data_IF_796171639310
#
_entry.id   IF_796171639310
#
_cell.length_a   1.000
_cell.length_b   1.000
_cell.length_c   1.000
_cell.angle_alpha   90.00
_cell.angle_beta   90.00
_cell.angle_gamma   90.00
#
_symmetry.space_group_name_H-M   'P 1'
#
loop_
_entity.id
_entity.type
_entity.pdbx_description
1 polymer ?
#
# COMPACT_ATOMS: atom_id res chain seq x y z
N UNK A 1 33.82 -28.38 -3.62
CA UNK A 1 32.62 -27.14 -4.00
C UNK A 1 32.41 -27.33 -2.72
N UNK A 2 32.24 -26.47 -1.24
CA UNK A 2 32.15 -26.33 0.31
C UNK A 2 30.51 -26.15 0.35
N UNK A 3 29.94 -26.97 0.60
CA UNK A 3 28.09 -26.59 0.77
C UNK A 3 27.99 -25.56 1.68
N UNK A 4 27.19 -24.40 1.32
CA UNK A 4 26.92 -23.30 2.13
C UNK A 4 25.41 -24.15 3.04
N UNK A 5 26.17 -24.08 4.32
CA UNK A 5 25.02 -24.40 5.71
C UNK A 5 23.72 -23.28 5.08
N UNK A 6 22.73 -24.15 4.70
CA UNK A 6 21.39 -23.48 5.03
C UNK A 6 21.48 -22.55 6.71
N UNK A 7 20.71 -21.68 6.19
CA UNK A 7 20.60 -20.88 7.40
C UNK A 7 19.10 -20.61 8.12
N UNK A 8 18.58 -21.24 8.92
CA UNK A 8 17.59 -21.09 9.59
C UNK A 8 17.07 -20.12 10.68
N UNK A 9 16.15 -19.34 10.79
CA UNK A 9 15.64 -18.69 11.32
C UNK A 9 14.37 -19.02 12.68
N UNK A 10 14.68 -18.74 13.47
CA UNK A 10 14.01 -19.43 14.64
C UNK A 10 12.24 -17.92 14.63
N UNK A 11 11.65 -18.60 15.19
CA UNK A 11 10.34 -18.01 14.88
C UNK A 11 10.39 -16.30 15.52
N UNK A 12 11.20 -16.38 16.56
CA UNK A 12 11.13 -14.95 17.46
C UNK A 12 12.14 -14.12 16.59
N UNK A 13 13.29 -14.80 15.71
CA UNK A 13 13.97 -14.07 14.64
C UNK A 13 12.86 -13.34 13.45
N UNK A 14 12.36 -14.48 12.94
CA UNK A 14 11.44 -14.21 11.92
C UNK A 14 10.32 -12.50 12.61
N UNK A 15 10.16 -13.47 13.80
CA UNK A 15 8.95 -12.11 14.41
C UNK A 15 9.60 -10.16 14.57
N UNK A 16 10.66 -10.90 14.69
CA UNK A 16 11.71 -9.45 14.96
C UNK A 16 11.94 -8.66 13.55
N UNK A 17 12.28 -9.64 12.29
CA UNK A 17 12.44 -9.22 11.02
C UNK A 17 10.99 -8.48 10.71
N UNK A 18 10.14 -9.09 10.93
CA UNK A 18 8.86 -8.73 10.61
C UNK A 18 8.24 -7.26 10.91
N UNK A 19 8.71 -7.25 12.58
CA UNK A 19 8.77 -5.65 13.38
C UNK A 19 9.05 -4.60 12.37
N UNK A 20 10.74 -5.24 12.09
CA UNK A 20 11.83 -3.97 11.81
C UNK A 20 11.10 -3.54 10.18
N UNK A 21 10.65 -4.84 9.32
CA UNK A 21 10.03 -4.32 8.04
C UNK A 21 9.02 -3.77 8.36
N UNK A 22 8.15 -3.69 9.08
CA UNK A 22 6.82 -2.90 9.26
C UNK A 22 7.28 -1.46 9.46
N UNK A 23 8.57 -1.10 10.18
CA UNK A 23 8.86 0.07 10.84
C UNK A 23 9.66 0.78 9.55
N UNK A 24 9.59 -0.01 8.43
CA UNK A 24 10.09 0.35 7.27
C UNK A 24 11.64 0.55 6.95
N UNK A 25 12.64 -0.14 7.64
CA UNK A 25 13.82 -0.98 7.73
C UNK A 25 14.05 -1.56 6.46
N UNK A 26 15.27 -1.44 5.65
CA UNK A 26 15.81 -1.91 4.52
C UNK A 26 16.27 -3.27 4.94
N UNK A 27 16.01 -4.07 4.05
CA UNK A 27 16.48 -5.71 4.32
C UNK A 27 18.35 -5.73 4.12
N UNK A 28 18.98 -4.61 3.92
CA UNK A 28 20.23 -4.70 4.61
C UNK A 28 20.42 -3.77 5.58
N UNK A 29 19.36 -3.25 7.03
CA UNK A 29 19.47 -2.73 8.06
C UNK A 29 19.03 -3.80 8.45
N UNK A 30 18.17 -4.93 8.29
CA UNK A 30 17.56 -5.91 9.15
C UNK A 30 18.64 -7.00 9.09
N UNK A 31 19.64 -7.15 7.69
CA UNK A 31 20.08 -8.28 7.73
C UNK A 31 21.33 -8.12 8.60
N UNK A 32 21.72 -6.99 8.68
CA UNK A 32 22.88 -6.47 10.01
C UNK A 32 22.12 -6.53 11.56
N UNK A 33 21.21 -6.55 11.72
CA UNK A 33 20.70 -7.19 12.90
C UNK A 33 20.78 -8.52 13.30
N UNK A 34 21.05 -9.32 12.28
CA UNK A 34 21.90 -11.18 12.59
C UNK A 34 23.11 -11.37 11.87
N UNK A 35 23.59 -10.26 11.33
CA UNK A 35 25.17 -10.31 11.50
C UNK A 35 24.76 -10.81 9.65
N UNK A 36 24.24 -11.31 8.91
CA UNK A 36 23.58 -11.41 7.59
C UNK A 36 23.28 -10.99 6.64
N UNK A 37 24.03 -11.20 5.76
CA UNK A 37 23.46 -10.48 4.41
C UNK A 37 21.96 -10.03 4.01
N UNK A 38 21.65 -9.74 3.04
CA UNK A 38 20.41 -9.42 3.06
C UNK A 38 19.47 -10.67 1.87
N UNK A 39 20.54 -11.23 1.62
CA UNK A 39 20.49 -12.45 0.49
C UNK A 39 19.99 -13.46 1.19
N UNK A 40 19.98 -13.62 2.77
CA UNK A 40 19.20 -14.67 3.68
C UNK A 40 18.47 -14.07 4.04
N UNK A 41 18.53 -12.96 4.43
CA UNK A 41 16.59 -12.32 4.76
C UNK A 41 15.69 -12.08 3.94
N UNK A 42 16.05 -12.11 2.70
CA UNK A 42 15.16 -11.54 1.47
C UNK A 42 13.83 -12.96 1.14
N UNK A 43 14.33 -14.33 1.35
CA UNK A 43 13.37 -15.28 1.42
C UNK A 43 12.19 -15.41 2.18
N UNK A 44 12.36 -14.75 3.29
CA UNK A 44 11.49 -14.96 4.60
C UNK A 44 10.66 -13.92 3.81
N UNK A 45 10.62 -12.82 3.31
CA UNK A 45 9.85 -11.88 2.82
C UNK A 45 8.95 -12.25 1.33
N UNK A 46 10.09 -12.74 0.48
CA UNK A 46 9.30 -12.91 -0.65
C UNK A 46 8.24 -13.90 -0.27
N UNK A 47 8.68 -15.07 0.20
CA UNK A 47 7.72 -16.34 0.67
C UNK A 47 6.23 -15.55 0.75
N UNK A 48 6.07 -14.68 1.41
CA UNK A 48 4.85 -13.98 1.73
C UNK A 48 4.40 -12.78 1.11
N UNK A 49 5.22 -12.44 0.00
CA UNK A 49 5.34 -11.41 -0.74
C UNK A 49 5.15 -9.86 0.39
N UNK A 50 6.22 -10.03 1.11
CA UNK A 50 6.63 -8.66 1.98
C UNK A 50 5.35 -8.83 3.19
N UNK A 51 3.88 -9.30 2.85
CA UNK A 51 3.09 -9.37 3.70
C UNK A 51 3.11 -10.65 4.92
N UNK A 52 3.27 -9.79 6.25
CA UNK A 52 3.25 -10.40 7.55
C UNK A 52 2.03 -11.77 7.44
N UNK A 53 2.18 -12.64 7.54
CA UNK A 53 1.52 -13.98 8.08
C UNK A 53 0.93 -13.73 9.62
N UNK A 54 -0.33 -13.66 9.60
CA UNK A 54 -1.01 -13.69 10.79
C UNK A 54 -0.58 -14.99 11.60
N UNK A 55 -0.44 -14.59 13.07
CA UNK A 55 0.37 -15.36 14.63
C UNK A 55 -0.89 -15.94 14.41
N UNK A 56 -1.18 -17.48 14.82
CA UNK A 56 -1.95 -18.25 14.44
C UNK A 56 -2.24 -18.47 16.49
N UNK A 57 -3.73 -18.45 16.46
CA UNK A 57 -3.73 -18.55 18.21
C UNK A 57 -4.64 -19.76 18.23
N UNK A 58 -4.53 -20.55 19.17
CA UNK A 58 -5.03 -21.37 19.61
C UNK A 58 -6.88 -20.68 20.26
N UNK A 59 -7.74 -21.71 19.86
CA UNK A 59 -9.50 -21.30 20.38
C UNK A 59 -8.87 -21.55 22.08
N UNK A 60 -9.75 -20.53 22.91
CA UNK A 60 -9.73 -20.99 24.24
C UNK A 60 -10.27 -22.51 24.10
N UNK A 61 -11.36 -22.62 23.88
CA UNK A 61 -11.58 -23.86 23.92
C UNK A 61 -10.94 -25.21 23.24
N UNK A 62 -10.00 -24.78 22.80
CA UNK A 62 -8.75 -26.03 22.50
C UNK A 62 -7.66 -26.54 23.78
N UNK A 63 -7.72 -27.74 23.81
CA UNK A 63 -6.94 -28.26 24.76
C UNK A 63 -5.51 -27.61 24.30
N UNK A 64 -4.76 -27.21 25.47
CA UNK A 64 -3.58 -26.82 25.58
C UNK A 64 -3.01 -28.05 25.02
N UNK A 65 -1.13 -27.52 25.17
CA UNK A 65 -0.22 -28.68 25.17
C UNK A 65 0.12 -29.21 26.39
N UNK A 66 0.29 -28.70 27.68
CA UNK A 66 -0.30 -28.82 28.98
C UNK A 66 -0.94 -29.92 29.16
N UNK A 67 -1.95 -29.01 29.26
CA UNK A 67 -3.96 -30.32 29.41
C UNK A 67 -3.30 -31.61 28.56
N UNK A 68 -2.71 -31.97 27.51
CA UNK A 68 -2.39 -33.29 27.07
C UNK A 68 -1.24 -33.59 27.24
N UNK A 69 -0.44 -32.93 28.45
CA UNK A 69 0.72 -33.67 29.16
C UNK A 69 0.09 -34.57 29.94
N UNK A 70 -0.97 -33.78 30.59
CA UNK A 70 -2.06 -33.93 31.73
C UNK A 70 -2.69 -35.57 31.72
N UNK A 71 -3.28 -35.44 30.02
CA UNK A 71 -3.82 -36.67 29.66
C UNK A 71 -3.01 -38.00 29.35
N UNK A 72 -1.64 -37.76 28.55
CA UNK A 72 -0.68 -38.08 28.80
C UNK A 72 0.00 -39.20 30.18
N UNK A 73 0.18 -38.28 30.85
CA UNK A 73 0.31 -38.71 32.35
C UNK A 73 -1.23 -39.89 32.94
N UNK A 74 -2.03 -38.87 32.97
CA UNK A 74 -3.40 -39.80 33.17
C UNK A 74 -3.57 -41.26 32.54
N UNK A 75 -3.43 -41.30 31.58
CA UNK A 75 -3.46 -42.75 30.64
C UNK A 75 -2.56 -43.23 31.42
N UNK A 76 -0.98 -43.05 31.33
CA UNK A 76 0.26 -44.01 31.87
C UNK A 76 -0.20 -44.24 33.24
N UNK A 77 -0.99 -43.73 34.22
CA UNK A 77 -1.25 -44.17 35.19
C UNK A 77 -2.40 -44.88 35.82
N UNK A 78 -3.49 -45.16 34.50
CA UNK A 78 -4.66 -45.87 34.39
C UNK A 78 -5.71 -45.23 34.76
N UNK A 79 -5.43 -44.25 35.09
CA UNK A 79 -7.10 -43.10 35.54
C UNK A 79 -8.15 -43.31 34.32
N UNK A 80 -9.33 -43.12 34.82
CA UNK A 80 -10.40 -43.26 33.80
C UNK A 80 -10.39 -41.99 33.19
N UNK A 81 -11.03 -42.34 31.94
CA UNK A 81 -11.55 -40.62 31.07
C UNK A 81 -12.33 -39.20 31.47
N UNK A 82 -13.03 -40.43 33.02
CA UNK A 82 -13.69 -39.30 33.89
C UNK A 82 -13.06 -38.39 34.62
N UNK A 83 -12.24 -39.54 35.53
CA UNK A 83 -11.17 -38.63 36.11
C UNK A 83 -9.91 -38.04 35.72
N UNK A 84 -9.42 -38.49 34.76
CA UNK A 84 -8.68 -37.05 33.49
C UNK A 84 -9.61 -35.97 33.48
N UNK A 85 -10.60 -36.36 33.15
CA UNK A 85 -11.64 -34.76 32.80
C UNK A 85 -11.78 -34.08 33.77
N UNK A 86 -12.27 -34.52 35.01
CA UNK A 86 -12.38 -33.83 36.17
C UNK A 86 -11.24 -32.79 36.90
N UNK A 87 -9.92 -33.80 36.48
CA UNK A 87 -8.47 -33.31 37.07
C UNK A 87 -8.55 -31.45 35.94
N UNK A 88 -8.86 -31.87 34.79
CA UNK A 88 -8.68 -30.66 33.86
C UNK A 88 -9.49 -29.58 33.57
N UNK A 89 -10.91 -30.03 34.67
CA UNK A 89 -12.08 -29.59 34.32
C UNK A 89 -13.09 -29.09 33.13
N UNK A 90 -12.17 -29.85 31.91
CA UNK A 90 -12.97 -30.39 30.92
C UNK A 90 -13.88 -31.41 30.83
N UNK A 91 -14.65 -31.39 29.90
CA UNK A 91 -15.85 -32.52 29.61
C UNK A 91 -15.61 -33.70 29.39
N UNK A 92 -15.87 -34.91 30.05
CA UNK A 92 -15.32 -36.42 29.29
C UNK A 92 -15.51 -36.46 27.93
N UNK A 93 -16.18 -36.00 27.46
CA UNK A 93 -16.63 -35.97 25.84
C UNK A 93 -15.44 -35.59 25.05
N UNK A 94 -15.02 -34.31 25.67
CA UNK A 94 -13.86 -33.68 24.90
C UNK A 94 -12.53 -34.82 25.35
N UNK A 95 -12.22 -35.79 26.23
CA UNK A 95 -11.18 -36.22 26.76
C UNK A 95 -11.44 -37.21 25.58
N UNK A 96 -12.56 -38.15 26.11
CA UNK A 96 -12.66 -39.47 25.08
C UNK A 96 -12.06 -38.67 23.34
N UNK A 97 -12.77 -37.68 23.14
CA UNK A 97 -12.59 -37.46 21.83
C UNK A 97 -11.35 -37.77 21.00
N UNK A 98 -10.50 -36.67 22.14
CA UNK A 98 -8.90 -36.12 22.02
C UNK A 98 -7.98 -37.61 21.94
N UNK A 99 -8.14 -38.58 23.14
CA UNK A 99 -7.36 -40.00 23.04
C UNK A 99 -7.64 -40.31 21.73
N UNK A 100 -9.13 -40.68 21.47
CA UNK A 100 -9.82 -41.63 19.94
C UNK A 100 -9.27 -41.05 18.61
N UNK A 101 -9.11 -40.08 18.85
CA UNK A 101 -8.66 -39.20 17.29
C UNK A 101 -6.92 -39.21 17.54
N UNK A 102 -6.42 -39.51 18.43
CA UNK A 102 -5.12 -39.81 18.50
C UNK A 102 -4.39 -40.92 18.88
N UNK A 103 -5.21 -42.33 18.27
CA UNK A 103 -4.76 -43.60 18.59
C UNK A 103 -5.02 -44.21 19.41
N UNK A 104 -6.23 -43.85 20.40
CA UNK A 104 -6.33 -44.59 21.63
C UNK A 104 -5.74 -44.37 22.80
N UNK A 105 -5.93 -45.31 24.00
CA UNK A 105 -5.00 -44.85 25.22
C UNK A 105 -3.49 -46.00 24.77
N UNK A 106 -3.40 -46.95 24.25
CA UNK A 106 -2.26 -47.69 24.20
C UNK A 106 -1.34 -46.36 23.00
N UNK A 107 -1.94 -45.18 22.14
CA UNK A 107 -0.62 -44.81 21.28
C UNK A 107 -1.15 -43.25 21.36
N UNK A 108 -1.35 -42.97 22.48
CA UNK A 108 -1.86 -41.97 22.42
C UNK A 108 0.03 -41.26 22.85
N UNK A 109 0.30 -39.91 22.55
CA UNK A 109 1.29 -39.13 22.63
C UNK A 109 0.80 -37.51 23.07
N UNK A 110 1.04 -36.82 23.83
CA UNK A 110 0.65 -35.19 24.01
C UNK A 110 1.57 -34.63 23.19
N UNK A 111 2.78 -34.76 22.51
CA UNK A 111 3.35 -33.97 21.17
C UNK A 111 2.45 -34.31 20.27
N UNK A 112 2.36 -35.62 19.54
CA UNK A 112 1.91 -35.79 18.30
C UNK A 112 0.58 -35.19 17.97
N UNK A 113 -0.11 -35.87 19.45
CA UNK A 113 -1.55 -34.94 19.43
C UNK A 113 -1.74 -33.38 19.36
N UNK A 114 -1.04 -32.71 20.21
CA UNK A 114 -0.94 -31.40 19.72
C UNK A 114 -0.27 -30.83 18.32
N UNK A 115 0.50 -31.44 17.75
CA UNK A 115 0.99 -31.19 16.48
C UNK A 115 -0.21 -31.18 15.10
N UNK A 116 -0.85 -32.90 15.72
CA UNK A 116 -2.14 -32.67 14.39
C UNK A 116 -3.50 -32.04 15.06
N UNK A 117 -3.70 -31.44 16.30
CA UNK A 117 -4.49 -30.81 16.51
C UNK A 117 -3.92 -29.39 15.75
N UNK A 118 -3.08 -28.86 15.67
CA UNK A 118 -2.77 -27.71 14.95
C UNK A 118 -2.41 -28.04 13.22
N UNK A 119 -2.33 -28.97 12.93
CA UNK A 119 -2.73 -29.31 11.41
C UNK A 119 -3.94 -29.85 11.38
N UNK A 120 -4.79 -29.68 11.63
CA UNK A 120 -6.05 -30.60 12.00
C UNK A 120 -6.91 -29.11 11.81
N UNK A 121 -6.78 -27.70 12.46
CA UNK A 121 -6.95 -26.46 13.11
C UNK A 121 -7.09 -25.76 11.49
N UNK A 122 -6.19 -26.34 10.48
CA UNK A 122 -5.77 -25.67 9.02
C UNK A 122 -7.09 -25.68 8.75
N UNK A 123 -7.44 -24.86 8.44
CA UNK A 123 -8.93 -24.23 7.77
C UNK A 123 -8.69 -23.18 6.29
N UNK A 124 -8.02 -23.56 5.24
CA UNK A 124 -8.06 -22.87 4.41
C UNK A 124 -9.19 -22.33 3.71
N UNK A 125 -9.35 -20.98 4.09
CA UNK A 125 -10.62 -20.47 3.56
C UNK A 125 -10.02 -20.45 1.52
N UNK A 126 -10.96 -20.45 0.86
CA UNK A 126 -10.71 -20.84 -0.57
C UNK A 126 -10.72 -19.01 -0.97
N UNK A 127 -9.63 -18.28 -1.84
CA UNK A 127 -9.63 -17.00 -2.00
C UNK A 127 -10.95 -16.70 -2.30
N UNK A 128 -11.63 -15.32 -2.15
CA UNK A 128 -12.46 -15.17 -3.00
C UNK A 128 -12.28 -14.73 -4.52
N UNK A 129 -11.04 -14.47 -4.60
CA UNK A 129 -10.99 -14.34 -6.45
C UNK A 129 -11.03 -15.84 -7.10
N UNK A 130 -10.50 -16.70 -6.54
CA UNK A 130 -10.48 -18.18 -6.79
C UNK A 130 -11.91 -18.73 -7.33
N UNK A 131 -13.01 -18.46 -6.06
CA UNK A 131 -14.42 -19.12 -6.55
C UNK A 131 -14.64 -18.35 -7.04
N UNK A 132 -14.66 -16.91 -7.29
CA UNK A 132 -15.39 -15.91 -8.17
C UNK A 132 -14.53 -15.41 -9.42
N UNK A 133 -14.83 -16.34 -10.48
CA UNK A 133 -13.98 -16.26 -11.82
C UNK A 133 -14.27 -14.33 -12.03
N UNK A 134 -15.78 -14.08 -12.55
CA UNK A 134 -15.93 -12.94 -12.97
C UNK A 134 -15.45 -11.51 -12.43
N UNK A 135 -15.50 -11.51 -10.80
CA UNK A 135 -14.60 -10.16 -10.14
C UNK A 135 -13.57 -10.42 -10.86
N UNK A 136 -12.57 -11.69 -10.36
CA UNK A 136 -11.45 -11.76 -10.46
C UNK A 136 -10.90 -11.39 -12.37
N UNK A 137 -12.15 -11.40 -13.49
CA UNK A 137 -11.52 -11.15 -14.60
C UNK A 137 -12.04 -9.75 -14.59
N UNK A 138 -12.65 -9.00 -13.88
CA UNK A 138 -12.78 -7.51 -13.90
C UNK A 138 -11.68 -6.76 -13.04
N UNK A 139 -11.66 -7.19 -12.14
CA UNK A 139 -10.40 -6.91 -11.19
C UNK A 139 -9.10 -6.80 -12.13
N UNK A 140 -8.65 -7.83 -13.21
CA UNK A 140 -7.41 -8.09 -14.13
C UNK A 140 -8.04 -6.77 -15.25
N UNK A 141 -8.76 -6.37 -15.27
CA UNK A 141 -8.88 -5.65 -16.81
C UNK A 141 -8.87 -4.47 -16.35
N UNK A 142 -9.39 -4.37 -14.89
CA UNK A 142 -8.78 -2.66 -14.16
C UNK A 142 -7.51 -2.72 -13.61
N UNK A 143 -6.86 -3.64 -13.57
CA UNK A 143 -5.25 -3.81 -13.51
C UNK A 143 -4.74 -3.58 -14.38
N UNK A 144 -5.13 -4.06 -15.52
CA UNK A 144 -4.06 -3.60 -16.83
C UNK A 144 -4.64 -2.19 -17.22
N UNK A 145 -5.62 -1.44 -17.04
CA UNK A 145 -5.74 -0.22 -17.62
C UNK A 145 -4.95 0.82 -15.80
N UNK A 146 -3.98 0.18 -15.22
CA UNK A 146 -2.97 0.84 -14.49
C UNK A 146 -4.32 1.32 -12.61
N UNK A 147 -5.11 0.68 -12.68
CA UNK A 147 -5.71 0.90 -11.54
C UNK A 147 -5.24 0.29 -10.49
N UNK A 148 -4.93 1.24 -9.11
CA UNK A 148 -4.36 0.72 -7.98
C UNK A 148 -5.43 -0.47 -7.59
N UNK A 149 -5.00 -1.40 -6.44
CA UNK A 149 -6.01 -2.14 -6.00
C UNK A 149 -7.01 -1.61 -5.56
N UNK A 150 -6.32 -0.59 -4.57
CA UNK A 150 -7.22 0.57 -3.47
C UNK A 150 -8.62 1.04 -4.51
N UNK A 151 -7.97 1.80 -5.38
CA UNK A 151 -9.08 2.39 -6.25
C UNK A 151 -10.12 0.98 -7.11
N UNK A 152 -9.60 0.22 -7.35
CA UNK A 152 -10.48 -0.94 -8.12
C UNK A 152 -11.56 -1.46 -6.51
N UNK A 153 -10.75 -1.67 -5.40
CA UNK A 153 -11.72 -1.75 -4.03
C UNK A 153 -13.06 -1.30 -4.16
N UNK A 154 -12.33 0.85 -3.97
CA UNK A 154 -13.36 1.76 -3.85
C UNK A 154 -14.51 1.81 -5.39
N UNK A 155 -14.12 1.30 -6.34
CA UNK A 155 -15.33 1.30 -7.59
C UNK A 155 -16.14 0.09 -7.27
N UNK A 156 -15.30 -1.40 -6.64
CA UNK A 156 -16.65 -2.56 -6.96
C UNK A 156 -17.77 -2.30 -5.60
N UNK A 157 -16.95 -0.98 -4.31
CA UNK A 157 -18.16 -1.42 -3.58
C UNK A 157 -19.34 0.23 -4.14
N UNK A 158 -18.77 1.20 -5.01
CA UNK A 158 -19.77 1.67 -5.89
C UNK A 158 -20.73 1.19 -7.02
N UNK A 159 -20.29 0.58 -7.60
CA UNK A 159 -20.56 -0.42 -8.69
C UNK A 159 -21.88 -1.42 -8.41
N UNK A 160 -21.12 -2.03 -7.56
CA UNK A 160 -22.25 -3.29 -6.76
C UNK A 160 -22.21 -3.04 -5.13
N UNK A 161 -22.83 -2.29 -4.77
CA UNK A 161 -23.27 -1.57 -3.22
C UNK A 161 -24.23 -2.74 -2.68
N UNK A 162 -24.94 -3.39 -3.14
CA UNK A 162 -26.20 -4.86 -2.31
C UNK A 162 -25.03 -6.34 -2.90
N UNK A 163 -24.20 -6.08 -3.58
CA UNK A 163 -23.80 -7.15 -3.96
C UNK A 163 -22.39 -7.40 -3.52
N UNK A 164 -22.40 -8.61 -2.38
CA UNK A 164 -21.33 -8.72 -1.37
C UNK A 164 -20.21 -9.29 -2.07
N UNK A 165 -20.59 -10.23 -3.13
CA UNK A 165 -19.72 -11.21 -4.13
C UNK A 165 -19.24 -10.67 -4.48
N UNK A 166 -19.30 -9.58 -5.11
CA UNK A 166 -18.58 -8.14 -6.05
C UNK A 166 -17.22 -7.64 -5.34
N UNK A 167 -17.41 -7.38 -3.65
CA UNK A 167 -16.86 -6.58 -3.12
C UNK A 167 -15.91 -7.24 -2.62
N UNK A 168 -14.69 -6.84 -2.66
CA UNK A 168 -13.29 -7.66 -2.64
C UNK A 168 -12.25 -6.13 -1.94
N UNK A 169 -11.78 -6.54 -0.40
CA UNK A 169 -10.51 -5.12 -0.33
C UNK A 169 -9.18 -5.30 -0.85
N UNK A 170 -8.99 -4.14 -0.66
CA UNK A 170 -7.61 -3.96 -1.32
C UNK A 170 -6.62 -4.72 -0.90
N UNK A 171 -6.41 -5.53 0.00
CA UNK A 171 -5.83 -5.98 0.81
C UNK A 171 -5.41 -7.59 0.51
N UNK A 172 -6.97 -8.04 -0.21
CA UNK A 172 -7.15 -9.33 -0.95
C UNK A 172 -6.59 -9.45 -2.50
N UNK A 173 -6.81 -8.29 -2.70
CA UNK A 173 -6.54 -7.87 -4.17
C UNK A 173 -4.88 -7.97 -4.20
N UNK A 174 -3.85 -7.55 -2.77
CA UNK A 174 -2.64 -7.24 -3.39
C UNK A 174 -1.72 -8.34 -2.34
N UNK A 175 -2.64 -9.50 -1.94
CA UNK A 175 -2.22 -11.02 -1.49
C UNK A 175 -2.24 -11.83 -2.58
N UNK A 176 -3.65 -11.32 -3.24
CA UNK A 176 -3.46 -12.64 -4.46
C UNK A 176 -2.52 -12.13 -5.50
N UNK A 177 -1.96 -10.86 -5.69
CA UNK A 177 -1.07 -10.52 -6.34
C UNK A 177 0.41 -11.13 -6.14
N UNK A 178 0.92 -11.05 -5.26
CA UNK A 178 1.70 -11.31 -4.27
C UNK A 178 2.13 -12.28 -3.57
N UNK A 179 0.94 -13.55 -3.04
CA UNK A 179 1.12 -14.43 -2.46
C UNK A 179 0.49 -15.54 -3.47
N UNK A 180 0.46 -15.33 -4.77
CA UNK A 180 -0.38 -16.12 -6.24
C UNK A 180 -0.55 -17.38 -5.59
N UNK A 181 -1.83 -17.45 -5.65
CA UNK A 181 -2.95 -18.36 -5.36
C UNK A 181 -3.18 -18.99 -6.48
N UNK A 182 -3.12 -20.18 -6.85
CA UNK A 182 -3.03 -21.04 -8.09
C UNK A 182 -3.83 -20.15 -9.08
N UNK A 183 -4.06 -19.48 -9.73
CA UNK A 183 -5.40 -19.33 -11.09
C UNK A 183 -5.95 -18.12 -10.56
N UNK A 184 -6.32 -17.51 -9.70
CA UNK A 184 -6.89 -16.29 -9.24
C UNK A 184 -6.36 -15.13 -10.33
N UNK A 185 -4.89 -14.53 -10.19
CA UNK A 185 -4.83 -13.46 -11.07
C UNK A 185 -3.30 -13.99 -11.49
N UNK A 186 -2.83 -13.25 -12.33
CA UNK A 186 -1.98 -14.17 -13.46
C UNK A 186 -0.52 -12.70 -12.82
N UNK A 187 0.70 -13.37 -12.38
CA UNK A 187 1.85 -13.26 -12.06
C UNK A 187 2.29 -11.64 -12.78
N UNK A 188 1.92 -11.42 -14.10
CA UNK A 188 2.36 -10.46 -15.18
C UNK A 188 1.46 -9.13 -14.67
N UNK A 189 0.37 -9.67 -13.97
CA UNK A 189 -0.26 -8.31 -13.18
C UNK A 189 0.17 -7.10 -12.07
N UNK A 190 1.44 -7.72 -11.34
CA UNK A 190 2.55 -7.23 -10.85
C UNK A 190 2.79 -6.18 -11.34
N UNK A 191 2.80 -6.39 -12.75
CA UNK A 191 4.10 -5.16 -13.36
C UNK A 191 2.89 -3.92 -13.51
N UNK A 192 1.37 -4.06 -13.67
CA UNK A 192 0.48 -3.15 -13.85
C UNK A 192 0.51 -2.47 -12.14
N UNK A 193 0.92 -2.39 -11.01
CA UNK A 193 1.45 -1.72 -9.69
C UNK A 193 1.98 -0.64 -10.29
N UNK A 194 1.86 0.25 -9.56
CA UNK A 194 2.80 1.46 -9.70
C UNK A 194 3.82 1.19 -9.15
N UNK A 195 4.15 0.30 -8.42
CA UNK A 195 5.73 0.49 -7.53
C UNK A 195 6.32 -0.66 -8.63
N UNK A 196 5.60 -1.61 -8.82
CA UNK A 196 6.43 -3.23 -10.10
C UNK A 196 7.35 -3.38 -9.19
N UNK A 197 6.88 -3.53 -7.85
CA UNK A 197 7.98 -4.94 -6.74
C UNK A 197 7.42 -6.01 -6.83
N UNK A 198 8.43 -6.63 -6.51
CA UNK A 198 8.06 -8.00 -6.12
C UNK A 198 7.55 -8.11 -4.65
N UNK A 199 7.82 -7.47 -3.69
CA UNK A 199 7.05 -8.11 -2.69
C UNK A 199 6.88 -5.92 -1.88
N UNK A 200 5.67 -6.23 -1.12
CA UNK A 200 5.25 -4.81 -0.27
C UNK A 200 6.20 -4.35 0.87
N UNK A 201 6.48 -3.19 0.52
CA UNK A 201 7.15 -2.40 1.60
C UNK A 201 5.96 -1.67 2.60
N UNK A 202 6.52 -1.29 3.42
CA UNK A 202 6.20 -0.46 4.86
C UNK A 202 5.82 1.05 4.13
N UNK A 203 4.89 1.99 4.51
CA UNK A 203 4.63 3.37 3.76
C UNK A 203 5.79 3.94 4.44
N UNK A 204 6.65 4.09 5.50
CA UNK A 204 7.54 5.01 6.21
C UNK A 204 8.83 4.70 5.44
N UNK A 205 9.02 3.87 4.47
CA UNK A 205 10.30 3.79 4.17
C UNK A 205 11.26 4.16 3.25
N UNK A 206 10.80 6.00 2.95
CA UNK A 206 11.44 6.44 2.66
C UNK A 206 11.11 7.87 2.69
N UNK A 207 12.00 8.89 3.34
CA UNK A 207 11.90 10.82 3.75
C UNK A 207 12.97 11.08 3.63
N UNK A 208 13.44 11.34 2.08
CA UNK A 208 14.66 12.34 1.96
C UNK A 208 14.10 13.76 2.12
N UNK A 209 14.89 14.50 2.70
CA UNK A 209 14.77 16.15 2.87
C UNK A 209 15.15 16.49 1.93
N UNK A 210 14.67 17.41 0.66
CA UNK A 210 15.45 18.41 -0.23
C UNK A 210 15.48 19.74 0.32
N UNK A 211 16.44 20.71 0.45
CA UNK A 211 16.68 21.71 0.64
C UNK A 211 16.08 22.78 -0.36
N UNK A 212 15.28 23.88 -0.35
CA UNK A 212 14.30 24.85 -0.22
C UNK A 212 15.16 26.11 -0.78
N UNK A 213 15.30 26.60 -1.70
CA UNK A 213 15.45 28.20 -2.15
C UNK A 213 14.89 29.25 -1.74
N UNK A 214 15.18 30.05 -1.72
CA UNK A 214 14.11 31.83 -1.39
C UNK A 214 13.47 32.18 -2.44
N UNK A 215 12.26 32.38 -2.01
CA UNK A 215 11.18 33.19 -3.64
C UNK A 215 11.21 34.26 -2.79
N UNK A 216 11.92 35.80 -3.64
CA UNK A 216 11.53 37.47 -2.88
C UNK A 216 9.88 37.41 -3.17
N UNK A 217 9.38 38.32 -2.04
CA UNK A 217 7.66 38.11 -2.09
C UNK A 217 6.72 37.55 -2.34
N UNK A 218 6.84 36.32 -1.79
CA UNK A 218 6.29 35.25 -1.27
C UNK A 218 5.09 35.39 -0.25
N UNK A 219 3.69 35.07 -0.99
CA UNK A 219 2.97 35.68 0.29
C UNK A 219 2.44 34.02 0.99
N UNK A 220 2.59 33.90 2.08
CA UNK A 220 2.56 32.83 2.72
C UNK A 220 1.38 32.22 2.71
N UNK A 221 0.82 30.17 2.95
CA UNK A 221 -0.55 30.25 2.47
C UNK A 221 -1.34 30.59 3.54
N UNK A 222 -0.91 30.96 4.76
CA UNK A 222 -1.52 31.53 6.08
C UNK A 222 -2.81 32.45 5.69
N UNK A 223 -2.14 33.32 4.40
CA UNK A 223 -2.52 34.77 3.60
C UNK A 223 -3.73 34.21 2.96
N UNK A 224 -4.17 33.14 2.85
CA UNK A 224 -4.97 32.47 1.64
C UNK A 224 -6.41 32.69 2.49
N UNK A 225 -7.47 32.70 1.78
CA UNK A 225 -8.71 33.10 1.92
C UNK A 225 -9.29 31.47 2.23
N UNK A 226 -9.94 31.69 3.38
CA UNK A 226 -10.34 30.23 4.60
C UNK A 226 -11.29 29.39 3.40
N UNK A 227 -12.14 30.26 2.59
CA UNK A 227 -12.54 29.85 1.52
C UNK A 227 -12.03 28.37 0.40
N UNK A 228 -10.45 28.82 0.28
CA UNK A 228 -9.92 27.42 0.06
C UNK A 228 -9.30 26.48 0.74
N UNK A 229 -9.56 26.52 2.14
CA UNK A 229 -9.33 25.63 3.16
C UNK A 229 -10.36 24.44 3.12
N UNK A 230 -11.54 25.24 2.90
CA UNK A 230 -13.28 24.11 2.95
C UNK A 230 -13.30 23.58 1.97
N UNK A 231 -12.77 23.62 1.04
CA UNK A 231 -12.48 22.89 -0.52
C UNK A 231 -14.12 22.81 -0.89
N UNK A 232 -15.10 23.64 0.17
CA UNK A 232 -16.77 23.27 -0.51
C UNK A 232 -16.73 24.44 -1.64
N UNK A 233 -16.17 25.19 -2.02
CA UNK A 233 -15.93 26.64 -3.17
C UNK A 233 -14.88 26.07 -4.25
N UNK A 234 -15.26 26.06 -5.90
CA UNK A 234 -14.51 25.38 -6.76
C UNK A 234 -13.59 26.71 -7.15
N UNK A 235 -12.47 26.75 -7.35
CA UNK A 235 -11.57 27.66 -7.90
C UNK A 235 -10.60 27.51 -7.39
N UNK A 236 -10.14 27.17 -6.35
CA UNK A 236 -8.61 27.43 -5.56
C UNK A 236 -7.70 25.60 -6.37
N UNK A 237 -6.52 26.28 -6.80
CA UNK A 237 -6.01 25.11 -7.32
C UNK A 237 -4.18 24.92 -6.32
N UNK A 238 -4.22 23.69 -6.68
CA UNK A 238 -2.74 23.36 -6.10
C UNK A 238 -2.05 23.03 -7.17
N UNK A 239 -0.66 23.51 -7.56
CA UNK A 239 0.37 23.26 -8.51
C UNK A 239 1.63 22.82 -8.13
N UNK A 240 2.17 21.63 -9.14
CA UNK A 240 3.72 21.40 -8.79
C UNK A 240 4.10 20.78 -10.27
N UNK A 241 5.82 20.61 -10.66
CA UNK A 241 6.20 19.81 -11.34
C UNK A 241 6.26 18.35 -11.15
N UNK A 242 6.03 17.43 -12.28
CA UNK A 242 6.41 16.14 -12.49
C UNK A 242 7.70 16.58 -13.56
N UNK A 243 8.29 15.65 -12.56
CA UNK A 243 10.21 15.70 -13.30
C UNK A 243 10.69 14.39 -13.78
N UNK A 244 10.88 14.19 -15.48
CA UNK A 244 11.34 13.41 -15.79
C UNK A 244 13.15 12.98 -16.06
N UNK A 245 13.68 12.24 -16.87
CA UNK A 245 14.76 12.10 -16.94
C UNK A 245 15.20 13.33 -18.24
N UNK A 246 16.38 13.50 -18.86
CA UNK A 246 16.78 14.57 -19.61
C UNK A 246 16.14 16.32 -19.64
N UNK A 247 15.88 16.64 -18.46
CA UNK A 247 15.39 17.65 -17.82
C UNK A 247 13.49 17.70 -18.32
N UNK A 248 12.90 16.82 -18.94
CA UNK A 248 11.73 17.09 -19.46
C UNK A 248 10.39 17.27 -17.71
N UNK A 249 9.82 18.19 -18.10
CA UNK A 249 8.58 18.36 -17.24
C UNK A 249 7.19 18.83 -17.58
N UNK A 250 6.21 18.23 -16.68
CA UNK A 250 5.27 18.14 -17.14
C UNK A 250 4.37 18.99 -15.54
N UNK A 251 3.85 20.15 -16.05
CA UNK A 251 3.10 20.82 -14.77
C UNK A 251 2.45 20.57 -14.66
N UNK A 252 1.83 20.24 -13.56
CA UNK A 252 0.29 19.51 -12.98
C UNK A 252 -0.68 20.90 -11.93
N UNK A 253 -1.72 20.88 -12.27
CA UNK A 253 -2.77 21.64 -11.91
C UNK A 253 -3.71 20.87 -11.23
N UNK A 254 -4.09 20.91 -9.81
CA UNK A 254 -5.15 20.38 -9.13
C UNK A 254 -6.31 20.98 -8.50
N UNK A 255 -7.44 20.76 -9.19
CA UNK A 255 -8.27 21.69 -8.52
C UNK A 255 -8.57 20.91 -7.14
N UNK A 256 -9.06 22.04 -6.21
CA UNK A 256 -9.03 21.59 -4.42
C UNK A 256 -10.72 20.47 -4.66
N UNK A 257 -11.64 21.08 -4.99
CA UNK A 257 -12.44 20.77 -4.73
C UNK A 257 -13.25 19.83 -5.73
N UNK A 258 -13.44 19.70 -6.99
CA UNK A 258 -13.39 18.59 -8.07
C UNK A 258 -12.52 17.80 -7.82
N UNK A 259 -11.07 17.88 -7.48
CA UNK A 259 -10.04 17.21 -8.08
C UNK A 259 -9.52 17.04 -9.65
N UNK A 260 -10.53 17.87 -10.26
CA UNK A 260 -9.74 18.37 -11.83
C UNK A 260 -8.57 18.97 -11.85
N UNK A 261 -7.77 17.42 -12.66
CA UNK A 261 -6.79 17.65 -12.70
C UNK A 261 -6.01 18.36 -14.46
N UNK A 262 -5.28 19.41 -14.97
CA UNK A 262 -4.96 19.57 -16.04
C UNK A 262 -3.31 19.73 -16.17
N UNK A 263 -3.29 19.01 -16.94
CA UNK A 263 -1.14 18.86 -17.44
C UNK A 263 -0.97 20.12 -18.42
N UNK A 264 0.12 20.27 -18.28
CA UNK A 264 0.75 21.14 -19.14
C UNK A 264 2.49 20.53 -19.68
N UNK A 265 2.79 20.39 -20.77
CA UNK A 265 4.29 19.83 -21.17
C UNK A 265 4.88 21.02 -20.95
N UNK A 266 6.26 21.24 -20.35
CA UNK A 266 6.86 21.96 -20.70
C UNK A 266 8.33 21.99 -20.66
N UNK A 267 9.16 22.42 -22.08
CA UNK A 267 10.65 22.44 -22.51
C UNK A 267 11.24 22.81 -21.65
N UNK A 268 11.53 23.10 -20.13
CA UNK A 268 12.49 23.58 -19.19
C UNK A 268 11.57 23.52 -18.05
N UNK A 269 12.02 24.08 -16.63
CA UNK A 269 11.62 24.70 -15.17
C UNK A 269 12.08 26.00 -14.92
N UNK A 270 12.45 26.89 -15.94
CA UNK A 270 13.06 28.34 -16.16
C UNK A 270 10.97 28.79 -15.53
N UNK A 271 11.36 29.56 -15.18
CA UNK A 271 10.04 30.76 -14.28
C UNK A 271 9.17 31.00 -15.29
N UNK A 272 9.98 31.83 -16.58
CA UNK A 272 9.36 32.30 -17.58
C UNK A 272 8.85 31.25 -18.28
N UNK A 273 9.01 30.02 -18.95
CA UNK A 273 8.50 28.93 -19.40
C UNK A 273 7.72 28.44 -18.92
N UNK A 274 7.87 28.08 -16.98
CA UNK A 274 6.26 27.99 -16.12
C UNK A 274 5.40 28.44 -16.44
N UNK A 275 5.44 30.17 -16.17
CA UNK A 275 4.06 31.24 -16.10
C UNK A 275 3.64 31.22 -17.30
N UNK A 276 4.35 30.88 -18.11
CA UNK A 276 3.86 31.27 -19.72
C UNK A 276 2.67 29.88 -19.78
N UNK A 277 3.38 28.42 -19.45
CA UNK A 277 2.36 27.26 -19.84
C UNK A 277 1.19 27.61 -18.98
N UNK A 278 1.17 27.94 -17.54
CA UNK A 278 0.25 28.61 -16.10
C UNK A 278 -0.75 29.45 -16.76
N UNK A 279 -0.43 30.51 -17.50
CA UNK A 279 -0.99 31.66 -18.63
C UNK A 279 -2.02 30.80 -19.09
N UNK A 280 -1.45 30.23 -20.07
CA UNK A 280 -2.28 29.64 -21.11
C UNK A 280 -3.16 28.58 -20.45
N UNK A 281 -2.88 27.49 -19.52
CA UNK A 281 -3.94 27.07 -18.91
C UNK A 281 -5.41 27.87 -18.16
N UNK A 282 -4.73 28.26 -17.28
CA UNK A 282 -5.92 29.50 -17.12
C UNK A 282 -6.85 29.97 -17.70
N UNK A 283 -6.33 30.51 -19.19
CA UNK A 283 -7.31 30.87 -20.38
C UNK A 283 -8.48 29.81 -20.67
N UNK A 284 -7.98 28.66 -20.51
CA UNK A 284 -9.03 27.53 -20.81
C UNK A 284 -10.40 27.44 -19.88
N UNK A 285 -10.03 28.24 -18.52
CA UNK A 285 -11.51 28.14 -17.57
C UNK A 285 -12.53 29.57 -17.77
N UNK A 286 -13.67 29.35 -17.38
CA UNK A 286 -14.31 30.40 -16.71
C UNK A 286 -13.03 31.13 -15.65
N UNK A 287 -13.15 32.49 -15.60
CA UNK A 287 -12.60 33.34 -14.24
C UNK A 287 -12.72 32.90 -12.83
N UNK A 288 -14.48 32.30 -13.24
CA UNK A 288 -15.17 31.93 -11.65
C UNK A 288 -14.23 30.88 -11.18
N UNK A 289 -13.47 29.78 -12.01
CA UNK A 289 -13.45 28.60 -11.56
C UNK A 289 -11.44 28.54 -11.16
N UNK A 290 -10.87 30.03 -11.70
CA UNK A 290 -9.47 29.73 -11.20
C UNK A 290 -9.22 31.15 -10.11
N UNK A 291 -9.50 30.77 -9.05
CA UNK A 291 -9.52 32.08 -7.99
C UNK A 291 -7.94 32.20 -7.27
N UNK A 292 -7.09 30.91 -6.39
CA UNK A 292 -6.13 30.83 -6.41
C UNK A 292 -4.61 30.15 -6.63
N UNK A 293 -3.67 29.98 -7.07
CA UNK A 293 -3.02 28.89 -7.07
C UNK A 293 -2.03 28.94 -6.10
N UNK A 294 -1.72 27.68 -5.22
CA UNK A 294 -0.84 27.44 -4.21
C UNK A 294 0.26 26.29 -4.80
N UNK A 295 1.54 27.07 -4.32
CA UNK A 295 2.48 26.46 -4.73
C UNK A 295 3.70 25.94 -4.09
N UNK A 296 4.55 25.48 -4.00
CA UNK A 296 5.56 25.17 -2.57
C UNK A 296 6.72 26.41 -3.21
N UNK A 297 7.74 26.08 -2.51
CA UNK A 297 9.08 27.49 -2.26
C UNK A 297 10.15 26.91 -3.24
N UNK A 298 9.35 26.04 -4.73
CA UNK A 298 10.09 25.88 -5.35
C UNK A 298 10.87 26.94 -6.73
N UNK A 299 12.09 27.79 -7.03
CA UNK A 299 12.59 28.98 -7.68
C UNK A 299 12.08 28.78 -9.16
N UNK A 300 10.86 27.09 -9.79
CA UNK A 300 10.44 27.57 -10.41
C UNK A 300 9.48 28.28 -10.58
N UNK A 301 8.92 28.79 -9.59
CA UNK A 301 8.04 29.96 -9.97
C UNK A 301 8.18 31.26 -8.84
N UNK A 302 9.99 31.60 -9.42
CA UNK A 302 10.12 32.72 -9.06
C UNK A 302 9.74 33.98 -9.29
N UNK A 303 9.28 34.11 -10.62
CA UNK A 303 8.44 34.82 -11.05
C UNK A 303 7.02 35.09 -11.04
N UNK A 304 6.68 34.34 -9.69
CA UNK A 304 4.95 34.41 -10.02
C UNK A 304 4.14 35.77 -10.02
N UNK A 305 4.56 37.03 -9.67
CA UNK A 305 4.01 38.32 -9.94
C UNK A 305 3.71 38.80 -11.35
N UNK A 306 4.26 38.18 -11.91
CA UNK A 306 4.13 38.23 -13.71
C UNK A 306 2.98 37.36 -13.87
N UNK A 307 2.90 35.98 -13.17
CA UNK A 307 1.91 35.00 -13.56
C UNK A 307 0.73 35.87 -12.76
N UNK A 308 0.48 36.29 -12.02
CA UNK A 308 -0.36 37.22 -10.85
C UNK A 308 -0.76 38.47 -12.16
N UNK A 309 0.28 39.13 -12.54
CA UNK A 309 0.02 40.38 -13.32
C UNK A 309 -1.42 40.08 -14.34
N UNK A 310 -0.58 38.95 -14.89
CA UNK A 310 -1.36 38.27 -16.44
C UNK A 310 -2.76 37.52 -16.20
N UNK A 311 -2.86 37.12 -14.74
CA UNK A 311 -4.21 36.52 -14.89
C UNK A 311 -5.09 36.92 -13.53
N UNK A 312 -4.50 38.07 -12.96
CA UNK A 312 -4.91 38.45 -11.91
C UNK A 312 -5.44 37.34 -10.80
N UNK A 313 -4.93 35.83 -10.70
CA UNK A 313 -5.15 35.17 -9.77
C UNK A 313 -4.19 35.33 -8.69
N UNK A 314 -4.09 35.71 -7.25
CA UNK A 314 -3.36 35.25 -6.33
C UNK A 314 -2.88 34.06 -6.13
N UNK A 315 -1.58 34.43 -5.90
CA UNK A 315 0.20 32.90 -6.15
C UNK A 315 0.25 32.64 -4.19
N UNK A 316 0.04 31.39 -3.50
CA UNK A 316 -0.20 31.52 -2.45
C UNK A 316 1.23 30.38 -2.36
N UNK A 317 2.14 30.46 -1.03
CA UNK A 317 3.02 29.55 -0.90
C UNK A 317 2.71 28.75 0.25
N UNK A 318 3.38 27.42 -0.23
CA UNK A 318 3.33 26.63 1.53
C UNK A 318 4.61 27.16 1.93
N UNK A 319 4.57 26.45 3.26
CA UNK A 319 5.37 26.70 4.59
C UNK A 319 6.68 25.59 4.20
N UNK A 320 7.92 26.14 4.37
CA UNK A 320 9.11 24.95 4.29
C UNK A 320 9.10 23.83 5.27
N UNK A 321 8.95 22.40 4.50
CA UNK A 321 9.26 21.37 4.62
C UNK A 321 7.51 20.87 5.18
N UNK A 322 6.23 21.30 4.84
CA UNK A 322 4.92 21.31 4.80
C UNK A 322 4.32 21.02 3.60
N UNK A 323 4.66 19.64 3.46
CA UNK A 323 4.25 18.82 2.04
C UNK A 323 2.21 19.05 1.65
N UNK A 324 1.90 18.56 3.02
CA UNK A 324 0.33 18.31 3.24
C UNK A 324 -0.41 19.86 3.17
N UNK A 325 0.44 20.51 3.17
CA UNK A 325 -0.50 21.71 2.75
C UNK A 325 -0.99 21.52 1.48
N UNK A 326 0.00 21.10 0.51
CA UNK A 326 -0.77 20.42 -1.25
C UNK A 326 -1.48 19.13 -0.83
N UNK A 327 -1.42 18.76 -0.07
CA UNK A 327 -2.32 17.33 -0.35
C UNK A 327 -2.89 16.74 -1.23
N UNK A 328 -4.12 17.47 -1.75
CA UNK A 328 -4.34 17.24 -3.22
C UNK A 328 -3.67 17.25 -4.48
N UNK A 329 -2.43 17.80 -4.61
CA UNK A 329 -2.09 18.00 -5.79
C UNK A 329 -0.69 16.60 -5.37
N UNK A 330 -0.49 16.49 -4.28
CA UNK A 330 0.66 15.59 -3.86
C UNK A 330 0.33 14.30 -4.06
N UNK A 331 -1.28 13.73 -3.39
CA UNK A 331 -1.43 12.55 -4.20
C UNK A 331 -2.03 12.28 -5.49
N UNK A 332 -2.46 13.40 -6.50
CA UNK A 332 -2.83 13.52 -7.88
C UNK A 332 -1.30 13.28 -8.64
N UNK A 333 -0.04 13.50 -8.07
CA UNK A 333 0.88 13.43 -8.60
C UNK A 333 1.75 12.41 -8.59
N UNK A 334 0.98 11.55 -7.15
CA UNK A 334 1.11 9.87 -6.81
C UNK A 334 0.49 8.87 -8.07
N UNK A 335 -0.74 9.62 -8.59
CA UNK A 335 -1.65 8.72 -9.34
C UNK A 335 -1.15 9.06 -10.78
N UNK A 336 -0.40 10.28 -11.22
CA UNK A 336 0.17 10.56 -12.64
C UNK A 336 1.64 9.74 -12.62
N UNK A 337 2.27 9.14 -11.51
CA UNK A 337 3.23 8.48 -11.76
C UNK A 337 3.25 7.05 -11.79
N UNK A 338 1.99 6.29 -12.15
CA UNK A 338 1.79 5.41 -12.63
C UNK A 338 1.97 5.53 -14.78
N UNK A 339 1.50 6.66 -15.02
CA UNK A 339 1.56 6.85 -16.65
C UNK A 339 2.79 7.62 -16.74
N UNK A 340 3.52 8.22 -15.57
CA UNK A 340 4.53 9.03 -15.84
C UNK A 340 5.67 8.52 -14.61
N UNK A 341 6.47 7.55 -14.98
CA UNK A 341 7.26 7.20 -13.88
C UNK A 341 8.41 7.54 -13.53
N UNK A 342 8.98 7.53 -12.27
CA UNK A 342 10.50 8.46 -12.39
C UNK A 342 11.11 7.70 -13.04
N UNK A 343 12.21 8.58 -13.86
CA UNK A 343 13.78 8.02 -14.28
C UNK A 343 13.09 7.68 -15.83
N UNK A 344 11.43 8.15 -16.62
CA UNK A 344 11.49 8.14 -17.71
C UNK A 344 11.38 9.50 -18.22
N UNK A 345 11.68 9.51 -19.66
CA UNK A 345 12.00 11.02 -20.43
C UNK A 345 10.28 11.28 -20.90
N UNK A 346 9.87 12.47 -20.79
CA UNK A 346 8.99 12.77 -20.82
C UNK A 346 8.39 13.58 -21.75
N UNK A 347 9.40 13.79 -22.65
CA UNK A 347 9.62 14.16 -24.28
C UNK A 347 8.66 14.03 -25.37
N UNK A 348 8.21 12.33 -24.68
CA UNK A 348 7.30 11.90 -25.88
C UNK A 348 6.02 11.62 -26.00
N UNK A 349 5.44 12.61 -25.08
CA UNK A 349 4.12 13.10 -24.43
C UNK A 349 4.27 14.14 -24.99
N UNK A 350 2.85 14.26 -25.90
CA UNK A 350 2.60 15.52 -26.78
C UNK A 350 1.31 16.30 -25.68
N UNK A 351 1.26 17.17 -25.76
CA UNK A 351 0.32 18.13 -24.96
C UNK A 351 -1.14 17.43 -25.16
N UNK A 352 -1.96 16.96 -26.50
CA UNK A 352 -2.94 16.56 -26.44
C UNK A 352 -3.01 15.76 -26.23
N UNK A 353 -2.41 14.34 -26.20
CA UNK A 353 -2.10 13.16 -25.15
C UNK A 353 -2.20 13.23 -23.83
N UNK A 354 -1.65 14.09 -23.01
CA UNK A 354 -1.82 14.95 -22.16
C UNK A 354 -2.83 15.42 -21.95
N UNK A 355 -3.60 15.92 -22.32
CA UNK A 355 -5.43 16.76 -22.19
C UNK A 355 -6.36 15.33 -22.06
N UNK A 356 -6.25 14.17 -22.77
CA UNK A 356 -7.15 13.05 -22.58
C UNK A 356 -6.76 12.23 -21.31
N UNK A 357 -5.59 12.18 -20.43
CA UNK A 357 -5.44 11.80 -19.68
C UNK A 357 -5.74 12.41 -18.59
N UNK A 358 -6.30 13.99 -18.66
CA UNK A 358 -7.10 14.73 -17.61
C UNK A 358 -8.27 14.62 -17.00
N UNK A 359 -9.21 13.93 -17.59
CA UNK A 359 -10.49 13.20 -16.91
C UNK A 359 -10.14 11.30 -16.64
N UNK A 360 -9.38 10.94 -16.89
CA UNK A 360 -9.06 9.66 -16.44
C UNK A 360 -8.41 9.63 -14.94
N UNK A 361 -8.41 10.71 -14.15
CA UNK A 361 -7.47 11.22 -12.98
C UNK A 361 -8.17 11.28 -11.88
#
# INVERSE_FOLDING_TARGET
MKYRTRTFYTDEQKSLMWDRWKKGDSLHAIGRLFNRGHSSISPVFLETGGIRPPKRTRSKLALTQTEREEISRGIATQLSMRSIAALLSRSPSTISREINRNGGYDHYRAVKADQTAWKRAERPKLCKLISHKQLSLIIAKKLRRQWSPQQIAGWLKRAYPDDEDYQVSHETIYRTLYIQTRGALKKELQQCLRSKRVMRRSKNSSLKKQGLGKIVNAIPISERPPSAEDRAIPGHWEGDLIQGTNNTFIATLVERHSRYVMLAKLENKNSSTVIAALVKQSKKLPKELYKSLTWDRGTELSAHQDFTVATKIQVYFCDPGSPWQRGSNENTNRLLRQYFPKGTDLSAHTQSKLREMDPII
#
